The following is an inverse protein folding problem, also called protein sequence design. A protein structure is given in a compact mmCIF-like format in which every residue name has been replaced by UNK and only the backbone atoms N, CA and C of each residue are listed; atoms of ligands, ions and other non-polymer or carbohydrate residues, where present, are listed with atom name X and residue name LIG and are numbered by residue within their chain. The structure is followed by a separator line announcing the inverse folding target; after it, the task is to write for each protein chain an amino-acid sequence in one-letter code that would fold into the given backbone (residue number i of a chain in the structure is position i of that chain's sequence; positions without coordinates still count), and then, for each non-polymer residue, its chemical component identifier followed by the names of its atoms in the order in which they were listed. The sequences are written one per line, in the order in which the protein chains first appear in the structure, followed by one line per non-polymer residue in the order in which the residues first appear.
data_IF_255844382520
#
_entry.id   IF_255844382520
#
_cell.length_a   1.000
_cell.length_b   1.000
_cell.length_c   1.000
_cell.angle_alpha   90.00
_cell.angle_beta   90.00
_cell.angle_gamma   90.00
#
_symmetry.space_group_name_H-M   'P 1'
#
loop_
_entity.id
_entity.type
_entity.pdbx_description
1 polymer ?
#
# COMPACT_ATOMS: atom_id res chain seq x y z
N UNK A 1 -2.76 3.62 30.59
CA UNK A 1 -4.23 2.53 30.17
C UNK A 1 -3.26 0.96 29.67
N UNK A 2 -3.72 -0.03 30.34
CA UNK A 2 -3.40 -1.27 29.74
C UNK A 2 -4.12 -2.29 28.50
N UNK A 3 -4.18 -3.34 27.54
CA UNK A 3 -5.00 -3.73 27.10
C UNK A 3 -4.59 -5.03 27.42
N UNK A 4 -5.15 -5.62 28.38
CA UNK A 4 -4.82 -7.02 28.30
C UNK A 4 -5.64 -8.15 27.90
N UNK A 5 -6.24 -7.75 27.20
CA UNK A 5 -7.01 -8.64 26.21
C UNK A 5 -6.36 -9.58 24.98
N UNK A 6 -6.58 -10.87 24.51
CA UNK A 6 -5.95 -11.43 23.11
C UNK A 6 -6.60 -10.85 22.03
N UNK A 7 -6.77 -9.75 22.21
CA UNK A 7 -7.23 -9.06 20.95
C UNK A 7 -7.46 -7.53 20.86
N UNK A 8 -7.68 -6.69 20.11
CA UNK A 8 -7.89 -5.77 19.46
C UNK A 8 -8.88 -4.65 20.75
N UNK A 9 -8.68 -3.44 21.22
CA UNK A 9 -9.83 -2.99 21.81
C UNK A 9 -10.28 -1.69 20.75
N UNK A 10 -11.34 -1.66 20.59
CA UNK A 10 -12.08 -0.20 20.59
C UNK A 10 -12.55 1.04 20.85
N UNK A 11 -12.15 1.71 20.90
CA UNK A 11 -12.04 2.95 22.08
C UNK A 11 -12.42 4.47 21.27
N UNK A 12 -13.30 4.96 22.20
CA UNK A 12 -13.46 6.78 22.01
C UNK A 12 -13.38 7.16 23.58
N UNK A 13 -13.77 8.63 23.28
CA UNK A 13 -14.25 9.16 24.38
C UNK A 13 -15.38 10.35 24.21
N UNK A 14 -16.44 10.78 25.03
CA UNK A 14 -17.13 11.71 24.82
C UNK A 14 -16.81 12.45 26.15
N UNK A 15 -17.53 13.61 25.53
CA UNK A 15 -17.43 15.11 26.80
C UNK A 15 -18.30 15.43 26.78
N UNK A 16 -19.20 15.48 27.92
CA UNK A 16 -20.47 16.81 27.58
C UNK A 16 -20.17 17.77 27.82
N UNK A 17 -20.92 18.63 27.49
CA UNK A 17 -20.46 20.59 27.52
C UNK A 17 -21.81 21.10 26.99
N UNK A 18 -22.30 21.57 28.31
CA UNK A 18 -23.39 22.21 28.50
C UNK A 18 -24.55 21.44 28.43
N UNK A 19 -25.86 21.64 28.67
CA UNK A 19 -26.84 21.06 28.28
C UNK A 19 -27.27 19.94 27.56
N UNK A 20 -26.87 20.03 26.08
CA UNK A 20 -27.03 19.46 25.50
C UNK A 20 -25.59 18.72 24.21
N UNK A 21 -24.75 19.54 24.28
CA UNK A 21 -23.96 19.13 23.84
C UNK A 21 -22.99 17.79 23.57
N UNK A 22 -22.69 16.68 23.07
CA UNK A 22 -21.88 15.58 23.37
C UNK A 22 -20.63 15.77 22.51
N UNK A 23 -19.56 16.23 22.92
CA UNK A 23 -18.48 15.92 21.89
C UNK A 23 -17.49 14.56 22.05
N UNK A 24 -17.04 13.97 20.51
CA UNK A 24 -16.10 12.98 20.54
C UNK A 24 -15.52 13.46 19.65
N UNK A 25 -14.53 12.32 19.50
CA UNK A 25 -13.15 12.40 18.69
C UNK A 25 -13.73 11.76 17.47
N UNK A 26 -13.95 12.51 16.42
CA UNK A 26 -14.23 11.84 15.23
C UNK A 26 -12.91 11.64 13.72
N UNK A 27 -13.52 10.52 12.74
CA UNK A 27 -12.64 10.19 11.86
C UNK A 27 -11.37 11.26 11.30
N UNK A 28 -11.93 12.15 10.94
CA UNK A 28 -10.83 13.81 10.70
C UNK A 28 -9.98 13.44 11.87
N UNK A 29 -10.18 13.43 12.97
CA UNK A 29 -9.02 14.40 14.33
C UNK A 29 -8.05 13.16 14.27
N UNK A 30 -7.76 13.24 15.30
CA UNK A 30 -6.51 12.27 16.24
C UNK A 30 -6.51 12.31 17.78
N UNK A 31 -6.26 10.80 18.14
CA UNK A 31 -6.24 10.58 19.57
C UNK A 31 -4.34 10.16 18.91
N UNK A 32 -3.24 10.53 20.31
CA UNK A 32 -2.09 9.87 20.40
C UNK A 32 -1.55 8.86 21.34
N UNK A 33 -1.16 8.12 21.30
CA UNK A 33 -0.45 7.22 22.10
C UNK A 33 0.99 7.21 22.22
N UNK A 34 1.39 6.76 23.36
CA UNK A 34 2.60 6.23 23.49
C UNK A 34 2.58 5.01 24.49
N UNK A 35 3.60 4.03 24.05
CA UNK A 35 3.68 2.59 24.30
C UNK A 35 4.80 2.68 25.67
N UNK A 36 4.67 2.39 26.46
CA UNK A 36 5.92 2.05 27.49
C UNK A 36 7.25 1.59 26.91
N UNK A 37 8.32 2.18 27.12
CA UNK A 37 9.71 2.07 26.70
C UNK A 37 10.08 2.46 25.23
N UNK A 38 8.88 3.08 24.45
CA UNK A 38 8.78 3.87 23.53
C UNK A 38 9.15 4.88 23.67
N UNK A 39 10.10 5.67 22.47
CA UNK A 39 10.54 7.40 22.73
C UNK A 39 8.92 8.02 21.71
N UNK A 40 8.11 7.47 20.75
CA UNK A 40 7.47 8.12 20.03
C UNK A 40 6.12 7.93 20.48
N UNK A 41 5.66 8.91 19.86
CA UNK A 41 4.16 9.64 19.87
C UNK A 41 3.40 8.94 18.62
N UNK A 42 2.89 8.01 18.72
CA UNK A 42 1.90 7.49 17.92
C UNK A 42 0.68 8.32 17.67
N UNK A 43 0.32 8.88 16.19
CA UNK A 43 -0.53 8.69 16.21
C UNK A 43 -1.58 8.10 15.55
N UNK A 44 -3.19 8.07 15.74
CA UNK A 44 -4.25 7.52 15.77
C UNK A 44 -5.48 8.04 15.10
N UNK A 45 -5.63 7.58 13.87
CA UNK A 45 -7.58 7.98 13.61
C UNK A 45 -8.45 7.23 13.90
N UNK A 46 -9.10 7.50 14.16
CA UNK A 46 -10.78 6.61 14.90
C UNK A 46 -11.15 6.69 13.33
N UNK A 47 -11.57 5.15 13.21
CA UNK A 47 -12.29 4.74 11.97
C UNK A 47 -13.74 4.07 12.56
N UNK A 48 -14.84 4.66 11.84
CA UNK A 48 -15.82 4.26 12.31
C UNK A 48 -15.94 4.73 13.44
N UNK A 49 -15.60 5.68 14.00
CA UNK A 49 -16.03 6.64 15.39
C UNK A 49 -15.21 6.00 16.32
N UNK A 50 -14.14 4.81 16.33
CA UNK A 50 -13.40 4.35 17.23
C UNK A 50 -11.82 4.06 16.97
N UNK A 51 -10.77 4.08 17.76
CA UNK A 51 -9.36 3.95 17.47
C UNK A 51 -9.31 2.30 17.74
N UNK A 52 -8.44 1.78 17.38
CA UNK A 52 -8.39 0.73 17.60
C UNK A 52 -6.71 0.69 18.51
N UNK A 53 -7.26 0.23 19.88
CA UNK A 53 -5.36 -0.39 20.62
C UNK A 53 -5.74 -1.73 20.06
N UNK A 54 -3.98 -1.96 20.44
CA UNK A 54 -3.06 -3.32 19.63
C UNK A 54 -3.23 -4.28 21.16
N UNK A 55 -3.51 -5.51 21.26
CA UNK A 55 -3.48 -6.44 21.81
C UNK A 55 -2.45 -6.38 23.09
N UNK A 56 -2.15 -6.30 24.53
CA UNK A 56 -0.57 -5.98 24.97
C UNK A 56 -0.11 -4.88 24.75
N UNK A 57 -0.84 -3.55 24.64
CA UNK A 57 -0.65 -2.24 24.65
C UNK A 57 -0.63 -2.16 26.05
N UNK A 58 0.66 -1.17 26.88
CA UNK A 58 0.55 -0.49 27.79
C UNK A 58 1.54 0.57 27.49
N UNK A 59 0.47 1.88 27.84
CA UNK A 59 1.21 3.00 28.14
C UNK A 59 0.23 4.35 28.31
N UNK A 60 0.38 5.44 27.69
CA UNK A 60 -0.20 6.63 27.74
C UNK A 60 -1.55 6.81 26.74
N UNK A 61 -2.55 6.96 26.54
CA UNK A 61 -3.61 7.73 25.43
C UNK A 61 -3.55 9.26 25.92
N UNK A 62 -3.63 9.68 24.98
CA UNK A 62 -3.49 11.37 25.04
C UNK A 62 -4.52 12.25 24.09
N UNK A 63 -5.59 12.29 24.37
CA UNK A 63 -6.72 12.97 23.93
C UNK A 63 -7.12 14.38 23.68
N UNK A 64 -6.11 15.25 22.47
CA UNK A 64 -5.92 16.72 22.68
C UNK A 64 -7.62 17.17 23.02
N UNK A 65 -7.60 18.15 23.42
CA UNK A 65 -8.95 18.72 23.27
C UNK A 65 -9.38 19.27 22.19
N UNK A 66 -8.79 19.77 21.10
CA UNK A 66 -8.59 19.99 19.63
C UNK A 66 -9.14 19.21 18.91
N UNK A 67 -8.75 17.55 19.39
CA UNK A 67 -9.19 16.81 19.09
C UNK A 67 -11.28 16.08 19.05
N UNK A 68 -11.52 17.15 20.07
CA UNK A 68 -13.06 16.82 20.57
C UNK A 68 -13.99 17.87 19.98
N UNK A 69 -12.95 19.12 19.21
CA UNK A 69 -13.80 20.33 19.01
C UNK A 69 -12.80 21.03 18.56
N UNK A 70 -12.78 21.97 16.82
CA UNK A 70 -12.08 23.25 16.47
C UNK A 70 -11.94 24.44 17.34
N UNK A 71 -12.59 24.10 18.09
CA UNK A 71 -13.22 25.51 19.03
C UNK A 71 -12.60 25.35 20.36
N UNK A 72 -12.13 26.09 21.16
CA UNK A 72 -12.07 26.51 22.55
C UNK A 72 -13.24 25.53 23.07
N UNK A 73 -12.89 24.45 24.30
CA UNK A 73 -13.72 23.71 24.72
C UNK A 73 -14.10 24.40 26.37
N UNK A 74 -14.99 24.85 26.95
CA UNK A 74 -15.39 24.90 28.24
C UNK A 74 -16.58 24.71 28.79
N UNK A 75 -16.43 24.58 30.07
CA UNK A 75 -17.93 23.94 30.80
C UNK A 75 -18.08 22.44 30.53
N UNK A 76 -17.10 21.28 30.60
CA UNK A 76 -17.19 20.34 30.24
C UNK A 76 -18.03 19.72 31.78
N UNK A 77 -19.09 19.29 32.20
CA UNK A 77 -19.89 18.37 32.89
C UNK A 77 -19.80 17.28 33.48
N UNK A 78 -19.27 16.64 32.06
CA UNK A 78 -19.05 15.37 32.72
C UNK A 78 -18.22 14.52 31.17
N UNK A 79 -17.10 13.53 31.16
CA UNK A 79 -16.55 13.04 30.63
C UNK A 79 -16.47 11.61 30.76
N UNK A 80 -16.82 10.52 29.50
CA UNK A 80 -16.72 9.07 29.88
C UNK A 80 -15.87 8.03 28.66
N UNK A 81 -15.25 7.29 28.62
CA UNK A 81 -14.64 6.26 27.95
C UNK A 81 -15.61 4.94 26.72
N UNK A 82 -15.90 5.58 26.11
CA UNK A 82 -16.74 4.25 25.11
C UNK A 82 -15.75 3.32 24.44
N UNK A 83 -15.62 1.94 25.09
CA UNK A 83 -15.21 0.79 24.31
C UNK A 83 -16.39 0.02 23.85
N UNK A 84 -16.06 -0.27 22.20
CA UNK A 84 -16.84 -0.98 21.71
C UNK A 84 -16.16 -2.56 20.97
N UNK A 85 -17.16 -4.14 21.85
CA UNK A 85 -16.57 -4.79 21.56
C UNK A 85 -18.05 -5.71 20.87
N UNK A 86 -17.69 -6.77 20.11
CA UNK A 86 -18.40 -7.91 19.82
C UNK A 86 -19.19 -8.29 20.58
N UNK A 87 -20.12 -8.95 20.66
CA UNK A 87 -21.42 -9.90 21.69
C UNK A 87 -20.48 -11.27 21.51
N UNK A 88 -20.55 -10.98 22.95
CA UNK A 88 -19.44 -12.01 24.12
C UNK A 88 -18.13 -12.16 23.91
N UNK A 89 -17.46 -11.14 23.28
CA UNK A 89 -16.40 -10.78 23.02
C UNK A 89 -15.70 -10.51 24.49
N UNK A 90 -14.91 -11.11 25.64
CA UNK A 90 -14.22 -10.47 26.77
C UNK A 90 -13.40 -9.88 26.87
N UNK A 91 -13.49 -8.58 26.98
CA UNK A 91 -11.83 -7.64 27.02
C UNK A 91 -11.40 -7.35 28.32
N UNK A 92 -10.21 -7.52 28.26
CA UNK A 92 -9.12 -6.85 29.88
C UNK A 92 -8.64 -5.60 29.46
N UNK A 93 -9.65 -4.55 30.05
CA UNK A 93 -8.72 -3.28 29.41
C UNK A 93 -8.89 -2.44 31.14
N UNK A 94 -7.46 -1.77 31.48
CA UNK A 94 -7.22 -1.37 32.62
C UNK A 94 -7.49 0.30 32.57
N UNK A 95 -7.73 1.13 32.87
CA UNK A 95 -7.77 2.62 33.03
C UNK A 95 -7.45 2.94 34.10
N UNK A 96 -6.03 3.95 33.94
CA UNK A 96 -5.90 4.90 35.30
C UNK A 96 -5.02 6.10 34.65
N UNK A 97 -4.72 6.84 35.77
CA UNK A 97 -4.20 8.08 36.09
C UNK A 97 -4.36 9.02 35.16
N UNK A 98 -5.50 9.08 35.33
CA UNK A 98 -6.29 10.76 34.43
C UNK A 98 -5.80 12.20 34.67
N UNK A 99 -5.00 12.81 33.62
CA UNK A 99 -4.51 13.67 34.22
C UNK A 99 -4.83 14.54 33.36
N UNK A 100 -4.62 15.99 33.12
CA UNK A 100 -4.98 17.39 32.16
C UNK A 100 -2.94 17.71 32.07
N UNK A 101 -3.24 17.84 30.53
CA UNK A 101 -1.74 18.27 30.29
C UNK A 101 -1.50 19.46 30.05
N UNK A 102 -0.84 20.29 30.80
CA UNK A 102 -0.23 21.83 30.95
C UNK A 102 -0.01 22.19 29.50
N UNK A 103 -1.02 23.37 28.87
CA UNK A 103 -0.78 24.15 27.94
C UNK A 103 1.05 24.47 27.49
N UNK A 104 1.50 24.49 28.13
CA UNK A 104 2.97 24.48 28.29
C UNK A 104 3.82 23.36 27.85
N UNK A 105 3.62 22.32 27.83
CA UNK A 105 4.13 20.92 27.45
C UNK A 105 4.60 21.47 25.70
N UNK A 106 5.60 20.16 25.77
CA UNK A 106 6.43 20.16 25.19
C UNK A 106 5.34 19.61 23.48
N UNK A 107 4.44 18.41 24.12
CA UNK A 107 3.18 17.72 23.27
C UNK A 107 2.52 18.69 22.52
N UNK A 108 2.63 20.09 23.20
CA UNK A 108 1.62 20.52 22.36
C UNK A 108 1.74 20.72 21.01
N UNK A 109 3.17 20.78 20.50
CA UNK A 109 3.57 21.24 19.10
C UNK A 109 2.51 20.01 18.30
N UNK A 110 2.87 18.75 18.59
CA UNK A 110 2.43 17.51 17.87
C UNK A 110 1.29 17.54 18.38
N UNK A 111 0.53 17.85 18.80
CA UNK A 111 -1.44 17.76 18.99
C UNK A 111 -1.89 18.68 17.70
N UNK A 112 -1.01 19.91 17.65
CA UNK A 112 -1.03 20.81 16.76
C UNK A 112 -0.93 20.89 15.30
N UNK A 113 -0.73 19.89 14.85
CA UNK A 113 0.15 19.37 13.78
C UNK A 113 -1.19 19.26 12.63
N UNK A 114 -1.45 20.00 11.40
CA UNK A 114 -2.37 19.78 10.29
C UNK A 114 -2.10 18.73 9.35
N UNK A 115 -0.75 18.61 9.60
CA UNK A 115 -0.13 16.96 8.61
C UNK A 115 -1.81 16.26 8.84
N UNK A 116 -1.47 15.75 7.20
CA UNK A 116 -2.06 14.33 7.09
C UNK A 116 -1.34 14.12 6.09
N UNK A 117 -1.13 12.25 6.17
CA UNK A 117 -0.20 11.00 5.36
C UNK A 117 -1.40 11.20 4.03
N UNK A 118 -1.24 11.19 2.61
CA UNK A 118 -1.31 10.83 1.32
C UNK A 118 -0.50 9.68 0.51
N UNK A 119 -1.47 9.34 0.00
CA UNK A 119 -0.74 8.05 -1.17
C UNK A 119 -2.19 6.88 -1.35
N UNK A 120 -1.73 5.98 -1.75
CA UNK A 120 -2.73 4.68 -1.90
C UNK A 120 -3.34 3.93 -0.95
N UNK A 121 -4.23 3.67 -0.34
CA UNK A 121 -4.65 2.73 0.41
C UNK A 121 -4.40 1.20 -0.09
N UNK A 122 -5.19 0.58 -1.85
CA UNK A 122 -4.85 -0.42 -2.22
C UNK A 122 -3.28 -0.46 -3.02
N UNK A 123 -2.39 -1.06 -3.49
CA UNK A 123 -1.74 -1.29 -3.97
C UNK A 123 -1.42 -2.89 -5.02
N UNK A 124 -1.46 -2.81 -6.19
CA UNK A 124 -2.09 -4.01 -6.88
C UNK A 124 0.11 -4.86 -6.91
N UNK A 125 -0.35 -6.10 -6.68
CA UNK A 125 0.99 -6.94 -7.29
C UNK A 125 1.22 -7.34 -8.62
N UNK A 126 2.36 -6.68 -9.09
CA UNK A 126 2.52 -6.61 -10.77
C UNK A 126 2.49 -8.06 -11.03
N UNK A 127 2.36 -8.93 -11.95
CA UNK A 127 2.52 -9.81 -12.52
C UNK A 127 3.73 -10.57 -13.82
N UNK A 128 4.97 -9.37 -13.72
CA UNK A 128 5.93 -8.71 -14.14
C UNK A 128 6.20 -7.24 -14.11
N UNK A 129 7.49 -7.27 -13.65
CA UNK A 129 8.43 -5.76 -13.12
C UNK A 129 7.83 -5.27 -11.87
N UNK A 130 7.61 -4.56 -11.59
CA UNK A 130 7.48 -3.38 -9.95
C UNK A 130 5.98 -2.84 -10.25
N UNK A 131 4.93 -2.58 -9.61
CA UNK A 131 4.57 -1.41 -9.06
C UNK A 131 5.07 -0.36 -7.97
N UNK A 132 4.52 0.94 -8.35
CA UNK A 132 4.85 2.01 -7.41
C UNK A 132 3.81 3.08 -6.91
N UNK A 133 3.74 3.43 -5.98
CA UNK A 133 3.13 4.29 -5.13
C UNK A 133 3.45 5.15 -4.06
N UNK A 134 3.31 6.77 -4.31
CA UNK A 134 3.58 7.41 -4.14
C UNK A 134 3.16 7.90 -2.66
N UNK A 135 3.94 8.19 -1.35
CA UNK A 135 3.51 8.65 -0.40
C UNK A 135 4.38 9.85 0.42
N UNK A 136 3.20 10.88 0.92
CA UNK A 136 3.68 12.29 1.57
C UNK A 136 2.94 12.58 2.55
N UNK A 137 3.52 13.45 3.43
CA UNK A 137 3.03 14.11 4.56
C UNK A 137 2.59 15.53 4.05
N UNK A 138 1.19 15.65 3.79
CA UNK A 138 0.94 17.36 3.05
C UNK A 138 -0.02 18.24 4.18
N UNK A 139 0.52 19.37 4.24
CA UNK A 139 -0.26 20.46 4.96
C UNK A 139 -2.01 20.59 5.13
N UNK A 140 -2.70 20.44 5.91
CA UNK A 140 -3.74 20.68 5.07
C UNK A 140 -4.17 21.90 4.85
N UNK A 141 -4.03 22.46 5.42
CA UNK A 141 -4.08 24.26 4.58
C UNK A 141 -3.33 24.85 3.90
N UNK A 142 -2.32 24.41 3.48
CA UNK A 142 -1.42 25.18 2.66
C UNK A 142 -0.94 24.09 1.10
N UNK A 143 -2.15 22.65 1.40
CA UNK A 143 -1.63 21.37 0.03
C UNK A 143 -0.68 21.43 -0.46
N UNK A 144 0.76 21.71 0.26
CA UNK A 144 2.08 21.56 0.34
C UNK A 144 2.77 20.12 1.19
N UNK A 145 3.67 19.59 1.06
CA UNK A 145 4.46 18.95 0.88
C UNK A 145 5.09 19.99 2.25
N UNK A 146 5.16 18.80 3.47
CA UNK A 146 5.58 19.29 4.55
C UNK A 146 7.15 19.05 4.74
N UNK A 147 7.91 18.41 4.02
CA UNK A 147 9.52 18.12 4.22
C UNK A 147 9.92 19.40 3.22
N UNK A 148 9.54 19.86 1.98
CA UNK A 148 9.98 20.70 1.78
C UNK A 148 9.68 22.15 2.73
N UNK A 149 9.02 21.98 3.82
CA UNK A 149 9.45 23.09 4.33
C UNK A 149 10.10 23.11 5.73
N UNK A 150 11.16 21.96 5.43
CA UNK A 150 12.16 21.71 6.61
C UNK A 150 11.97 20.71 7.37
N UNK A 151 10.95 19.98 7.76
CA UNK A 151 10.42 19.24 8.25
C UNK A 151 10.82 17.93 8.31
N UNK A 152 11.52 17.37 9.09
CA UNK A 152 12.09 15.73 8.85
C UNK A 152 11.13 14.62 8.82
N UNK A 153 11.10 14.12 7.51
CA UNK A 153 10.12 13.15 7.36
C UNK A 153 10.83 11.80 7.25
N UNK A 154 10.61 10.69 7.87
CA UNK A 154 11.15 9.47 7.08
C UNK A 154 10.34 8.24 7.59
N UNK A 155 10.20 7.51 6.21
CA UNK A 155 9.46 6.07 6.13
C UNK A 155 9.79 4.94 6.40
N UNK A 156 9.47 4.10 6.30
CA UNK A 156 9.74 2.40 6.81
C UNK A 156 8.32 1.73 6.81
N UNK A 157 8.92 0.85 7.00
CA UNK A 157 7.82 -0.62 7.10
C UNK A 157 8.15 -1.55 8.34
N UNK A 158 7.53 -2.29 8.74
CA UNK A 158 7.89 -2.66 10.09
C UNK A 158 8.39 -4.15 10.00
N UNK A 159 8.44 -5.17 8.78
CA UNK A 159 8.76 -5.98 8.48
C UNK A 159 9.50 -6.08 7.35
N UNK A 160 10.82 -6.73 7.06
CA UNK A 160 11.55 -6.96 5.50
C UNK A 160 10.36 -8.22 4.80
N UNK A 161 9.79 -7.27 4.21
CA UNK A 161 8.83 -8.23 3.43
C UNK A 161 9.84 -8.35 2.03
N UNK A 162 9.52 -9.60 1.60
CA UNK A 162 9.80 -9.93 0.30
C UNK A 162 9.31 -9.24 -0.93
N UNK A 163 10.09 -8.64 -1.64
CA UNK A 163 9.45 -7.73 -2.90
C UNK A 163 8.64 -6.67 -2.26
N UNK A 164 8.59 -5.95 -1.24
CA UNK A 164 8.51 -5.09 -0.59
C UNK A 164 9.40 -3.84 0.04
N UNK A 165 9.43 -2.68 -0.73
CA UNK A 165 10.02 -2.05 0.10
C UNK A 165 9.54 -0.06 0.04
N UNK A 166 9.97 0.71 0.89
CA UNK A 166 10.00 1.94 0.77
C UNK A 166 11.27 2.98 0.71
N UNK A 167 11.21 3.92 -0.01
CA UNK A 167 12.93 4.55 -0.09
C UNK A 167 12.04 5.56 1.06
N UNK A 168 13.51 6.89 1.43
CA UNK A 168 13.23 8.12 1.87
C UNK A 168 12.33 9.14 1.54
N UNK A 169 11.94 8.46 0.31
CA UNK A 169 10.92 9.79 -0.03
C UNK A 169 9.49 9.47 -0.29
N UNK A 170 9.06 8.14 0.65
CA UNK A 170 8.25 7.66 0.60
C UNK A 170 7.59 6.88 -0.58
N UNK A 171 8.51 6.61 -1.89
CA UNK A 171 8.31 5.56 -2.66
C UNK A 171 8.11 4.28 -1.87
N UNK A 172 7.04 3.64 -2.62
CA UNK A 172 6.57 2.85 -2.15
C UNK A 172 7.06 1.69 -3.71
N UNK A 173 7.81 0.66 -3.27
CA UNK A 173 7.37 -0.67 -4.32
C UNK A 173 7.27 -1.86 -4.17
N UNK A 174 6.60 -2.25 -4.77
CA UNK A 174 5.93 -4.11 -4.79
C UNK A 174 6.25 -4.23 -6.31
N UNK A 175 7.08 -5.39 -5.81
CA UNK A 175 7.68 -6.57 -6.89
C UNK A 175 6.47 -7.66 -6.73
N UNK A 176 6.74 -8.87 -8.06
CA UNK A 176 5.77 -9.96 -8.17
C UNK A 176 6.27 -10.96 -6.95
N UNK A 177 7.20 -10.61 -6.55
CA UNK A 177 7.40 -11.60 -5.40
C UNK A 177 6.63 -11.41 -3.89
N UNK A 178 5.93 -10.91 -3.98
CA UNK A 178 4.94 -9.91 -2.58
C UNK A 178 3.69 -10.68 -2.47
N UNK A 179 3.49 -10.80 -1.57
CA UNK A 179 1.83 -11.58 -0.99
C UNK A 179 1.09 -10.54 -0.83
N UNK A 180 0.06 -11.35 -1.18
CA UNK A 180 -1.53 -11.16 -0.97
C UNK A 180 -1.50 -10.77 0.95
N UNK A 181 -1.57 -9.35 1.39
CA UNK A 181 -1.87 -8.64 2.48
C UNK A 181 -1.67 -7.20 3.06
N UNK A 182 -1.67 -7.15 4.11
CA UNK A 182 -1.99 -6.03 4.89
C UNK A 182 -0.84 -5.36 5.18
N UNK A 183 0.00 -4.71 4.67
CA UNK A 183 1.12 -3.65 5.50
C UNK A 183 1.29 -3.04 5.82
N UNK A 184 1.63 -2.62 6.96
CA UNK A 184 1.93 -1.33 7.42
C UNK A 184 3.30 -0.58 7.26
N UNK A 185 2.99 0.57 6.59
CA UNK A 185 3.73 1.23 6.33
C UNK A 185 3.76 2.57 7.27
N UNK A 186 4.99 3.20 7.95
CA UNK A 186 5.53 4.06 9.06
C UNK A 186 6.06 5.52 7.97
N UNK A 187 5.60 6.39 9.13
CA UNK A 187 6.28 8.07 9.04
C UNK A 187 6.40 8.44 10.32
N UNK A 188 8.16 8.55 10.29
CA UNK A 188 8.48 9.33 11.49
C UNK A 188 8.53 10.86 10.84
N UNK A 189 7.82 11.63 11.97
CA UNK A 189 7.81 13.21 11.75
C UNK A 189 9.11 13.76 13.44
N UNK A 190 9.86 14.50 12.26
CA UNK A 190 11.38 14.94 13.40
C UNK A 190 11.65 13.52 14.20
N UNK A 191 11.42 12.49 14.08
CA UNK A 191 11.82 11.94 15.15
C UNK A 191 11.01 11.35 16.34
N UNK A 192 9.89 12.20 16.41
CA UNK A 192 9.30 12.30 17.56
C UNK A 192 7.98 11.51 17.69
N UNK A 193 7.09 12.19 16.51
CA UNK A 193 5.46 11.28 16.31
C UNK A 193 5.61 9.98 14.98
N UNK A 194 4.77 8.97 15.41
CA UNK A 194 4.88 8.29 13.97
C UNK A 194 3.33 7.99 13.83
N UNK A 195 2.98 7.49 12.20
CA UNK A 195 1.72 7.39 11.75
C UNK A 195 1.81 6.23 10.75
N UNK A 196 1.12 5.41 11.67
CA UNK A 196 0.09 3.90 10.86
C UNK A 196 -0.41 4.41 9.58
N UNK A 197 0.08 3.80 8.33
CA UNK A 197 -1.05 3.46 7.12
C UNK A 197 -0.71 2.46 6.62
N UNK A 198 -1.96 1.68 6.70
CA UNK A 198 -2.24 0.89 6.44
C UNK A 198 -2.52 0.09 4.52
N UNK A 199 -1.54 -0.73 3.84
CA UNK A 199 -1.90 -0.57 2.49
C UNK A 199 -1.94 -2.00 2.06
N UNK A 200 -3.63 -2.00 1.41
CA UNK A 200 -3.65 -3.89 0.62
C UNK A 200 -2.88 -3.86 -0.41
N UNK A 201 -2.34 -5.15 -0.15
CA UNK A 201 -1.60 -5.69 -1.73
C UNK A 201 -2.84 -6.65 -1.80
N UNK A 202 -3.14 -6.53 -2.93
CA UNK A 202 -4.01 -7.59 -3.97
C UNK A 202 -3.36 -7.83 -5.81
N UNK A 203 -3.55 -8.96 -5.92
CA UNK A 203 -3.26 -9.45 -7.28
C UNK A 203 -4.36 -9.10 -8.41
N UNK A 204 -3.49 -8.70 -9.35
CA UNK A 204 -4.35 -8.66 -10.50
C UNK A 204 -5.62 -9.78 -10.80
N UNK A 205 -6.69 -9.49 -11.13
CA UNK A 205 -7.84 -10.11 -11.40
C UNK A 205 -7.70 -10.78 -13.13
N UNK A 206 -6.97 -10.10 -13.87
CA UNK A 206 -6.61 -10.54 -14.91
C UNK A 206 -6.11 -11.68 -15.15
N UNK A 207 -4.82 -12.09 -13.76
CA UNK A 207 -4.34 -13.27 -13.58
C UNK A 207 -5.35 -14.39 -13.23
N UNK A 208 -6.50 -14.18 -12.89
CA UNK A 208 -7.74 -15.41 -13.14
C UNK A 208 -8.54 -15.36 -14.29
N UNK A 209 -8.44 -14.13 -14.86
CA UNK A 209 -9.32 -14.45 -16.26
C UNK A 209 -9.22 -15.04 -16.67
N UNK A 210 -9.84 -15.78 -17.53
CA UNK A 210 -9.75 -16.27 -18.97
C UNK A 210 -10.88 -15.93 -20.21
N UNK A 211 -9.98 -15.98 -21.32
CA UNK A 211 -11.14 -15.99 -22.44
C UNK A 211 -11.84 -17.16 -22.84
N UNK A 212 -12.41 -17.29 -23.93
CA UNK A 212 -13.43 -18.06 -23.92
C UNK A 212 -13.69 -18.80 -24.57
N UNK A 213 -11.92 -19.23 -25.09
CA UNK A 213 -11.14 -20.26 -25.68
C UNK A 213 -10.35 -20.96 -24.53
N UNK A 214 -10.34 -20.35 -23.40
CA UNK A 214 -9.50 -21.13 -22.33
C UNK A 214 -8.32 -20.49 -21.87
N UNK A 215 -8.07 -19.57 -22.83
CA UNK A 215 -6.35 -18.55 -22.78
C UNK A 215 -6.55 -18.25 -21.48
N UNK A 216 -5.73 -17.84 -20.62
CA UNK A 216 -5.34 -17.06 -19.47
C UNK A 216 -5.35 -15.62 -19.91
N UNK A 217 -5.68 -14.68 -19.45
CA UNK A 217 -5.72 -13.01 -19.74
C UNK A 217 -4.00 -12.33 -19.14
N UNK A 218 -3.60 -13.21 -18.61
CA UNK A 218 -2.25 -12.53 -18.10
C UNK A 218 -1.67 -12.19 -18.67
N UNK A 219 -0.62 -11.01 -18.52
CA UNK A 219 0.67 -10.99 -18.97
C UNK A 219 1.55 -11.61 -18.36
N UNK A 220 2.30 -12.25 -19.47
CA UNK A 220 3.78 -13.21 -19.68
C UNK A 220 4.57 -12.50 -19.06
N UNK A 221 5.55 -13.78 -18.38
CA UNK A 221 6.72 -13.61 -17.70
C UNK A 221 7.66 -13.34 -18.45
N UNK A 222 8.80 -12.69 -18.00
CA UNK A 222 10.25 -12.66 -19.06
C UNK A 222 10.60 -13.85 -19.38
N UNK A 223 10.25 -14.85 -18.54
CA UNK A 223 11.34 -16.30 -18.81
C UNK A 223 10.71 -16.91 -20.01
N UNK A 224 9.07 -17.06 -19.76
CA UNK A 224 8.10 -17.42 -20.67
C UNK A 224 8.44 -16.95 -22.55
N UNK A 225 8.76 -15.72 -22.35
CA UNK A 225 9.18 -15.07 -23.60
C UNK A 225 10.41 -15.18 -24.00
N UNK A 226 11.15 -15.29 -23.25
CA UNK A 226 12.67 -16.33 -23.73
C UNK A 226 12.50 -17.28 -24.79
N UNK A 227 11.38 -18.13 -23.89
CA UNK A 227 11.18 -19.69 -24.99
C UNK A 227 10.89 -19.48 -26.35
N UNK A 228 9.88 -18.63 -26.37
CA UNK A 228 8.98 -17.96 -28.31
C UNK A 228 10.11 -17.35 -29.19
N UNK A 229 11.23 -16.86 -28.01
CA UNK A 229 12.63 -16.50 -29.49
C UNK A 229 13.14 -17.37 -29.68
N UNK A 230 13.54 -18.36 -28.64
CA UNK A 230 14.67 -19.16 -29.07
C UNK A 230 13.79 -20.69 -29.65
N UNK A 231 12.80 -20.48 -29.41
CA UNK A 231 12.00 -22.00 -30.36
C UNK A 231 12.29 -21.77 -31.76
N UNK A 232 11.64 -19.82 -32.23
CA UNK A 232 11.98 -19.90 -33.52
C UNK A 232 13.15 -19.50 -34.71
N UNK A 233 14.38 -19.17 -33.14
CA UNK A 233 15.92 -19.28 -33.33
C UNK A 233 15.99 -20.66 -33.49
N UNK A 234 15.53 -21.95 -32.78
CA UNK A 234 16.10 -23.56 -33.12
C UNK A 234 15.27 -24.01 -34.55
N UNK A 235 14.29 -23.51 -34.82
CA UNK A 235 13.90 -23.87 -36.10
C UNK A 235 14.15 -23.40 -37.36
N UNK A 236 14.45 -21.98 -37.67
CA UNK A 236 14.51 -21.19 -38.55
C UNK A 236 16.33 -20.87 -38.39
N UNK A 237 17.34 -21.48 -37.47
CA UNK A 237 18.53 -20.96 -36.93
C UNK A 237 19.33 -22.23 -37.77
N UNK A 238 18.55 -23.05 -37.72
CA UNK A 238 19.95 -24.15 -38.06
C UNK A 238 20.23 -24.02 -39.75
N UNK A 239 21.43 -24.35 -39.87
CA UNK A 239 22.27 -24.03 -40.71
C UNK A 239 21.14 -25.06 -42.33
N UNK A 240 20.88 -26.15 -41.77
CA UNK A 240 20.58 -27.61 -42.53
C UNK A 240 19.39 -27.25 -42.53
N UNK A 241 18.32 -26.50 -42.47
CA UNK A 241 17.11 -25.68 -42.60
C UNK A 241 17.10 -25.01 -43.86
N UNK A 242 18.26 -23.95 -43.90
CA UNK A 242 18.34 -22.68 -44.65
C UNK A 242 18.98 -23.69 -45.87
N UNK A 243 19.84 -24.72 -45.60
CA UNK A 243 20.44 -25.27 -46.95
C UNK A 243 19.20 -25.93 -47.38
N UNK A 244 18.35 -26.45 -46.81
CA UNK A 244 17.31 -27.58 -47.85
C UNK A 244 16.28 -26.57 -48.35
N UNK A 245 16.01 -25.30 -47.97
CA UNK A 245 14.89 -24.22 -48.26
C UNK A 245 15.96 -23.72 -49.62
N UNK A 246 17.09 -23.42 -49.44
CA UNK A 246 18.21 -22.69 -51.16
C UNK A 246 18.23 -24.40 -51.89
N UNK A 247 18.17 -25.53 -51.33
CA UNK A 247 17.91 -26.60 -52.32
C UNK A 247 16.43 -26.74 -53.23
N UNK A 248 15.36 -26.66 -52.39
CA UNK A 248 14.32 -26.71 -52.60
C UNK A 248 13.76 -25.39 -53.78
N UNK A 249 14.44 -23.97 -53.52
CA UNK A 249 14.39 -23.00 -54.54
C UNK A 249 15.12 -23.01 -56.00
N UNK A 250 16.12 -24.26 -55.93
CA UNK A 250 16.82 -24.58 -57.03
C UNK A 250 16.50 -25.32 -57.58
N UNK A 251 15.66 -26.42 -57.16
CA UNK A 251 15.03 -27.46 -57.52
C UNK A 251 13.94 -26.89 -58.53
N UNK A 252 13.16 -25.39 -57.55
CA UNK A 252 12.02 -25.12 -58.28
C UNK A 252 12.23 -24.55 -60.10
N UNK A 253 13.46 -23.61 -59.78
CA UNK A 253 13.80 -22.85 -60.58
C UNK A 253 14.08 -23.41 -61.89
N UNK A 254 15.10 -24.66 -61.19
CA UNK A 254 15.74 -25.71 -62.57
C UNK A 254 14.40 -26.49 -62.90
N UNK A 255 13.33 -26.92 -62.53
CA UNK A 255 12.13 -27.23 -62.67
C UNK A 255 11.60 -26.31 -64.14
N UNK A 256 11.26 -24.96 -63.72
CA UNK A 256 10.80 -23.86 -64.18
C UNK A 256 11.50 -23.81 -66.06
N UNK A 257 13.11 -23.74 -65.60
CA UNK A 257 13.74 -23.58 -67.16
C UNK A 257 13.95 -24.10 -67.80
N UNK A 258 13.85 -25.76 -67.32
CA UNK A 258 13.36 -27.18 -67.65
C UNK A 258 12.08 -26.69 -68.66
N UNK A 259 11.26 -26.74 -68.25
CA UNK A 259 10.06 -26.65 -68.60
C UNK A 259 10.01 -25.72 -69.93
N UNK A 260 10.55 -24.54 -69.96
CA UNK A 260 10.55 -23.18 -70.65
C UNK A 260 11.59 -23.71 -71.75
N UNK A 261 12.48 -24.40 -71.87
CA UNK A 261 13.31 -24.36 -72.25
C UNK A 261 12.64 -26.10 -73.46
N UNK A 262 11.69 -26.63 -72.56
CA UNK A 262 10.95 -28.01 -73.49
C UNK A 262 9.83 -27.34 -74.45
N UNK A 263 9.04 -26.21 -73.42
CA UNK A 263 8.36 -25.27 -74.54
C UNK A 263 8.87 -24.79 -75.86
N UNK A 264 9.83 -24.13 -75.73
CA UNK A 264 10.81 -23.58 -76.70
C UNK A 264 10.93 -23.94 -77.60
N UNK A 265 11.46 -25.35 -77.39
CA UNK A 265 11.85 -26.13 -78.47
C UNK A 265 10.75 -26.64 -79.03
N UNK A 266 9.59 -27.07 -78.87
CA UNK A 266 8.11 -27.21 -79.61
C UNK A 266 7.77 -26.15 -80.36
N UNK A 267 7.66 -24.65 -79.76
CA UNK A 267 7.39 -23.85 -80.87
C UNK A 267 8.25 -23.93 -81.98
N UNK A 268 9.87 -24.46 -81.83
CA UNK A 268 10.72 -24.13 -83.13
C UNK A 268 10.62 -25.72 -84.21
N UNK A 269 9.74 -26.52 -83.76
CA UNK A 269 9.34 -27.61 -84.38
C UNK A 269 8.18 -27.68 -84.92
N UNK A 270 7.36 -26.17 -85.25
CA UNK A 270 6.48 -26.08 -86.10
C UNK A 270 6.45 -25.24 -87.19
#
# INVERSE_FOLDING_TARGET
MKNEGSTQANININAKVGSNKVLTVKDEDSIFIKEEGSSYLKRLHPQYGTVQIEAGFEGIVYIPFNSLSNKSISNIESWGLIVTSKENDKKKIIFGDFNFIDSNSSLKKNFNSRYSLKGDAEVQIPTAGQSISDYEFVDNKTKSNISDTGTKVEYFVDEDEKGISIDQNGRLTVTSDAEEKTVKLYASINDEVIEEFRVRLFKSWTLSASEVDGTLKSIPQESEINNLSAVRAKFFGKESVVIAFRVLCILILTGIVGFYCMWNKQEREK
#
